data_IF_504152545615
#
_entry.id   IF_504152545615
#
_cell.length_a   1.000
_cell.length_b   1.000
_cell.length_c   1.000
_cell.angle_alpha   90.00
_cell.angle_beta   90.00
_cell.angle_gamma   90.00
#
_symmetry.space_group_name_H-M   'P 1'
#
loop_
_entity.id
_entity.type
_entity.pdbx_description
1 polymer ?
#
# COMPACT_ATOMS: atom_id res chain seq x y z
N UNK A 1 89.71 -40.47 -10.26
CA UNK A 1 89.88 -40.22 -11.17
C UNK A 1 89.31 -40.39 -12.17
N UNK A 2 88.55 -40.37 -12.23
CA UNK A 2 87.73 -40.94 -13.49
C UNK A 2 86.15 -40.21 -14.00
N UNK A 3 86.02 -39.70 -15.03
CA UNK A 3 85.02 -38.67 -15.41
C UNK A 3 83.69 -39.03 -16.55
N UNK A 4 83.04 -38.99 -16.46
CA UNK A 4 81.57 -38.99 -17.66
C UNK A 4 80.69 -39.99 -16.98
N UNK A 5 79.36 -39.35 -17.02
CA UNK A 5 78.41 -39.27 -18.19
C UNK A 5 77.72 -37.54 -17.89
N UNK A 6 77.30 -37.26 -18.97
CA UNK A 6 76.18 -35.92 -19.08
C UNK A 6 75.13 -36.88 -19.84
N UNK A 7 74.26 -36.80 -19.93
CA UNK A 7 72.64 -36.63 -20.46
C UNK A 7 71.96 -37.15 -19.94
N UNK A 8 70.89 -35.94 -19.50
CA UNK A 8 69.59 -35.57 -20.67
C UNK A 8 68.47 -36.81 -20.53
N UNK A 9 67.37 -35.79 -19.45
CA UNK A 9 66.42 -36.31 -19.81
C UNK A 9 65.17 -35.06 -19.25
N UNK A 10 65.41 -33.86 -20.26
CA UNK A 10 64.00 -32.79 -19.92
C UNK A 10 62.37 -33.69 -20.69
N UNK A 11 61.40 -33.75 -19.89
CA UNK A 11 60.39 -33.96 -21.20
C UNK A 11 58.97 -34.42 -20.28
N UNK A 12 57.66 -34.24 -20.14
CA UNK A 12 57.02 -34.48 -19.17
C UNK A 12 56.17 -33.73 -18.49
N UNK A 13 56.10 -32.11 -19.12
CA UNK A 13 54.46 -31.80 -19.97
C UNK A 13 53.31 -32.62 -18.86
N UNK A 14 52.53 -31.24 -18.01
CA UNK A 14 51.17 -31.44 -17.77
C UNK A 14 50.80 -32.19 -16.82
N UNK A 15 49.94 -31.55 -15.48
CA UNK A 15 48.98 -30.66 -15.26
C UNK A 15 48.53 -30.26 -14.10
N UNK A 16 48.65 -28.91 -14.21
CA UNK A 16 48.10 -28.12 -12.82
C UNK A 16 46.78 -28.45 -12.81
N UNK A 17 46.03 -29.40 -11.74
CA UNK A 17 44.62 -29.42 -11.51
C UNK A 17 44.63 -27.73 -10.51
N UNK A 18 44.15 -26.75 -10.96
CA UNK A 18 43.26 -25.48 -10.45
C UNK A 18 41.92 -26.58 -10.69
N UNK A 19 41.17 -26.62 -9.02
CA UNK A 19 39.69 -26.68 -8.93
C UNK A 19 39.25 -25.43 -9.03
N UNK A 20 39.16 -24.73 -10.04
CA UNK A 20 38.35 -23.76 -10.21
C UNK A 20 36.81 -24.04 -9.58
N UNK A 21 36.33 -23.63 -8.43
CA UNK A 21 34.78 -23.55 -7.69
C UNK A 21 34.49 -22.75 -8.37
N UNK A 22 33.89 -22.31 -9.42
CA UNK A 22 32.75 -21.35 -9.68
C UNK A 22 31.66 -21.61 -8.74
N UNK A 23 31.62 -20.55 -7.82
CA UNK A 23 30.53 -20.68 -6.77
C UNK A 23 29.68 -19.71 -7.85
N UNK A 24 28.94 -19.98 -8.48
CA UNK A 24 27.96 -19.23 -8.66
C UNK A 24 26.85 -18.73 -7.75
N UNK A 25 27.20 -17.36 -7.78
CA UNK A 25 26.02 -16.23 -6.49
C UNK A 25 24.83 -16.17 -7.48
N UNK A 26 24.38 -16.93 -7.46
CA UNK A 26 22.86 -16.43 -7.99
C UNK A 26 22.40 -15.16 -6.72
N UNK A 27 22.39 -14.48 -7.42
CA UNK A 27 21.66 -13.43 -6.40
C UNK A 27 20.36 -13.64 -7.09
N UNK A 28 19.42 -14.10 -6.05
CA UNK A 28 17.62 -14.20 -5.86
C UNK A 28 17.59 -12.89 -6.46
N UNK A 29 17.12 -12.82 -7.31
CA UNK A 29 16.31 -11.38 -7.80
C UNK A 29 15.13 -11.60 -7.25
N UNK A 30 14.65 -11.37 -6.05
CA UNK A 30 13.07 -10.74 -5.34
C UNK A 30 12.12 -9.79 -6.66
N UNK A 31 11.55 -10.91 -7.45
CA UNK A 31 10.50 -10.93 -8.10
C UNK A 31 9.41 -10.27 -6.97
N UNK A 32 9.29 -8.43 -6.78
CA UNK A 32 8.73 -8.24 -6.04
C UNK A 32 7.02 -8.95 -7.16
N UNK A 33 6.40 -9.20 -6.44
CA UNK A 33 4.89 -9.67 -7.32
C UNK A 33 4.48 -8.25 -7.60
N UNK A 34 4.16 -7.78 -8.91
CA UNK A 34 3.22 -6.63 -9.47
C UNK A 34 1.69 -6.92 -10.03
N UNK A 35 0.76 -5.93 -9.53
CA UNK A 35 -0.44 -6.19 -9.69
C UNK A 35 -0.69 -5.22 -11.19
N UNK A 36 -1.94 -5.27 -11.72
CA UNK A 36 -2.40 -4.34 -12.46
C UNK A 36 -2.68 -3.09 -11.79
N UNK A 37 -2.50 -1.86 -11.98
CA UNK A 37 -3.24 -0.93 -11.04
C UNK A 37 -4.70 -0.64 -11.77
N UNK A 38 -5.64 -0.44 -10.87
CA UNK A 38 -6.88 -0.39 -10.70
C UNK A 38 -7.54 0.84 -11.22
N UNK A 39 -8.24 1.63 -12.07
CA UNK A 39 -9.39 2.71 -12.04
C UNK A 39 -10.17 3.07 -11.02
N UNK A 40 -9.38 4.71 -10.50
CA UNK A 40 -9.76 5.37 -9.65
C UNK A 40 -11.73 4.74 -9.39
N UNK A 41 -11.92 4.88 -8.13
CA UNK A 41 -13.05 5.20 -7.96
C UNK A 41 -13.82 6.81 -8.54
N UNK A 42 -15.18 7.13 -8.07
CA UNK A 42 -16.04 8.22 -8.62
C UNK A 42 -15.31 8.98 -6.83
N UNK A 43 -14.99 10.34 -6.59
CA UNK A 43 -14.82 10.94 -5.75
C UNK A 43 -14.97 12.29 -5.96
N UNK A 44 -15.91 12.77 -5.40
CA UNK A 44 -16.00 14.12 -5.00
C UNK A 44 -15.84 14.73 -2.78
N UNK A 45 -15.42 16.11 -3.26
CA UNK A 45 -15.12 16.92 -1.82
C UNK A 45 -16.82 16.94 -1.12
N UNK A 46 -16.48 17.72 0.29
CA UNK A 46 -17.81 17.81 0.66
C UNK A 46 -18.02 19.25 0.13
N UNK A 47 -17.85 19.80 -0.61
CA UNK A 47 -18.27 20.76 -1.67
C UNK A 47 -18.61 20.66 -2.88
N UNK A 48 -18.76 18.95 -3.46
CA UNK A 48 -18.88 18.60 -4.29
C UNK A 48 -18.05 19.29 -5.94
N UNK A 49 -16.54 19.19 -5.59
CA UNK A 49 -15.74 19.20 -6.31
C UNK A 49 -15.29 17.88 -6.53
N UNK A 50 -14.73 17.85 -8.11
CA UNK A 50 -14.05 16.42 -8.15
C UNK A 50 -12.86 15.59 -7.46
N UNK A 51 -12.16 15.31 -7.17
CA UNK A 51 -11.21 14.83 -6.66
C UNK A 51 -10.51 13.96 -7.77
N UNK A 52 -9.34 14.47 -8.22
CA UNK A 52 -8.04 14.10 -8.95
C UNK A 52 -7.67 12.55 -8.34
N UNK A 53 -7.04 11.80 -9.03
CA UNK A 53 -5.94 10.36 -8.68
C UNK A 53 -4.67 10.69 -9.80
N UNK A 54 -3.93 10.41 -9.00
CA UNK A 54 -2.36 10.91 -9.59
C UNK A 54 -1.19 9.16 -9.18
N UNK A 55 -1.34 8.65 -10.56
CA UNK A 55 -0.08 7.93 -10.00
C UNK A 55 1.58 8.19 -9.51
N UNK A 56 1.95 7.62 -8.80
CA UNK A 56 3.10 7.70 -8.74
C UNK A 56 4.04 6.70 -8.24
N UNK A 57 5.18 5.83 -8.97
CA UNK A 57 5.80 4.40 -8.79
C UNK A 57 6.91 4.68 -8.34
N UNK A 58 7.17 4.04 -7.26
CA UNK A 58 8.78 3.68 -6.35
C UNK A 58 8.91 2.37 -6.89
N UNK A 59 10.68 2.26 -7.00
CA UNK A 59 11.00 1.21 -7.09
C UNK A 59 11.34 0.02 -5.68
N UNK A 60 11.35 1.25 -4.67
CA UNK A 60 11.74 0.61 -3.64
C UNK A 60 10.37 0.66 -1.99
N UNK A 61 9.25 1.35 -2.41
CA UNK A 61 8.14 0.66 -2.37
C UNK A 61 7.75 -0.67 -1.96
N UNK A 62 7.14 -1.31 -0.95
CA UNK A 62 7.42 -2.37 -0.59
C UNK A 62 5.10 -2.88 -0.36
N UNK A 63 4.92 -1.63 -0.25
CA UNK A 63 3.69 -1.46 -0.35
C UNK A 63 2.76 -0.49 -1.51
N UNK A 64 1.48 -0.32 -2.00
CA UNK A 64 1.22 0.80 -2.03
C UNK A 64 0.50 1.26 -0.72
N UNK A 65 0.40 2.79 -0.94
CA UNK A 65 0.26 3.76 -0.13
C UNK A 65 -0.65 5.09 -0.81
N UNK A 66 -1.78 5.94 0.20
CA UNK A 66 -2.58 6.90 -0.87
C UNK A 66 -2.16 8.24 -0.16
N UNK A 67 -2.47 9.08 -0.61
CA UNK A 67 -1.87 10.42 0.46
C UNK A 67 -3.17 11.38 -0.47
N UNK A 68 -4.48 11.85 0.79
CA UNK A 68 -5.35 13.05 0.23
C UNK A 68 -4.82 14.27 1.00
N UNK A 69 -4.82 15.29 -0.37
CA UNK A 69 -4.17 16.79 0.04
C UNK A 69 -5.06 17.31 -1.18
N UNK A 70 -4.96 18.44 -1.26
CA UNK A 70 -5.05 20.15 -1.90
C UNK A 70 -4.03 19.83 -2.88
N UNK A 71 -4.06 20.53 -4.21
CA UNK A 71 -2.62 20.55 -4.91
C UNK A 71 -1.87 22.17 -4.72
N UNK A 72 -1.10 22.24 -5.48
CA UNK A 72 -0.33 23.19 -5.48
C UNK A 72 -1.49 25.08 -5.53
N UNK A 73 -2.37 24.57 -6.35
CA UNK A 73 -3.51 25.37 -6.91
C UNK A 73 -4.76 25.22 -5.95
N UNK A 74 -4.79 24.70 -4.87
CA UNK A 74 -5.97 23.87 -4.04
C UNK A 74 -6.86 23.17 -4.24
N UNK A 75 -6.87 22.81 -5.89
CA UNK A 75 -7.66 21.57 -6.27
C UNK A 75 -7.57 20.09 -5.44
N UNK A 76 -8.49 19.50 -5.03
CA UNK A 76 -8.67 18.09 -4.26
C UNK A 76 -7.81 16.87 -5.38
N UNK A 77 -7.13 16.38 -4.87
CA UNK A 77 -6.09 15.32 -4.93
C UNK A 77 -5.50 14.37 -4.10
N UNK A 78 -5.77 13.06 -4.62
CA UNK A 78 -5.51 12.02 -4.14
C UNK A 78 -4.37 11.17 -4.87
N UNK A 79 -2.98 11.06 -4.28
CA UNK A 79 -1.68 10.70 -4.65
C UNK A 79 -1.43 9.29 -4.50
N UNK A 80 -1.35 8.26 -5.67
CA UNK A 80 -1.37 6.82 -5.45
C UNK A 80 -0.19 6.48 -5.57
N UNK A 81 0.93 6.10 -4.15
CA UNK A 81 2.02 5.45 -4.49
C UNK A 81 2.37 4.11 -4.59
N UNK A 82 3.13 3.66 -5.95
CA UNK A 82 3.07 2.42 -5.77
C UNK A 82 2.45 1.57 -5.98
N UNK A 83 0.88 1.75 -6.56
CA UNK A 83 -0.08 1.21 -6.48
C UNK A 83 -0.49 -0.55 -7.31
N UNK A 84 1.08 -0.41 -8.33
CA UNK A 84 1.34 -1.68 -8.53
C UNK A 84 2.11 -2.75 -8.10
N UNK A 85 2.37 -2.25 -6.66
CA UNK A 85 3.00 -2.94 -5.16
C UNK A 85 1.77 -3.99 -4.41
N UNK A 86 0.91 -3.47 -4.53
CA UNK A 86 -0.50 -4.43 -3.86
C UNK A 86 -2.00 -5.04 -4.34
N UNK A 87 -2.47 -5.77 -4.26
CA UNK A 87 -3.51 -6.67 -5.28
C UNK A 87 -4.64 -5.59 -5.35
N UNK A 88 -5.80 -5.67 -6.59
CA UNK A 88 -6.93 -4.93 -6.67
C UNK A 88 -7.46 -4.53 -5.57
N UNK A 89 -8.05 -5.43 -4.59
CA UNK A 89 -8.63 -4.97 -3.34
C UNK A 89 -8.75 -4.19 -2.66
N UNK A 90 -6.99 -3.66 -2.26
CA UNK A 90 -5.78 -2.98 -1.34
C UNK A 90 -6.02 -1.80 -1.95
N UNK A 91 -5.79 -1.71 -3.28
CA UNK A 91 -5.77 -0.51 -3.72
C UNK A 91 -7.06 0.32 -3.95
N UNK A 92 -8.24 -0.47 -4.01
CA UNK A 92 -9.36 0.11 -3.83
C UNK A 92 -9.97 0.37 -3.10
N UNK A 93 -9.36 -0.17 -1.59
CA UNK A 93 -9.67 0.32 -0.02
C UNK A 93 -9.04 1.85 0.00
N UNK A 94 -7.80 1.97 0.06
CA UNK A 94 -6.72 2.87 -0.46
C UNK A 94 -7.77 3.85 -1.11
N UNK A 95 -7.60 3.78 -2.27
CA UNK A 95 -8.77 5.19 -3.34
C UNK A 95 -9.64 5.36 -2.33
N UNK A 96 -10.65 4.94 -1.54
CA UNK A 96 -11.73 4.86 -1.16
C UNK A 96 -12.10 5.79 0.41
N UNK A 97 -10.60 5.29 1.20
CA UNK A 97 -10.40 5.37 2.51
C UNK A 97 -9.44 6.87 1.74
N UNK A 98 -8.63 7.59 0.96
CA UNK A 98 -8.47 8.77 0.87
C UNK A 98 -9.72 9.68 0.35
N UNK A 99 -10.45 9.28 -0.37
CA UNK A 99 -11.81 9.97 -0.85
C UNK A 99 -12.03 10.49 0.67
N UNK A 100 -12.54 9.35 1.37
CA UNK A 100 -13.34 9.83 2.52
C UNK A 100 -13.01 10.95 3.47
N UNK A 101 -11.50 11.14 3.44
CA UNK A 101 -10.65 12.38 3.64
C UNK A 101 -11.42 13.55 3.18
N UNK A 102 -11.33 13.85 2.05
CA UNK A 102 -12.05 14.37 1.33
C UNK A 102 -13.81 14.86 1.22
N UNK A 103 -14.33 13.86 1.34
CA UNK A 103 -16.06 13.90 1.62
C UNK A 103 -16.30 14.14 2.88
N UNK A 104 -15.08 14.39 4.17
CA UNK A 104 -15.49 14.59 5.65
C UNK A 104 -15.37 16.00 4.97
N UNK A 105 -14.18 16.81 4.82
CA UNK A 105 -13.41 17.44 4.64
C UNK A 105 -12.32 17.45 6.04
N UNK A 106 -11.82 16.41 5.75
CA UNK A 106 -10.29 16.10 6.67
C UNK A 106 -9.04 17.19 6.27
N UNK A 107 -9.33 17.05 5.13
CA UNK A 107 -8.14 17.97 4.58
C UNK A 107 -8.50 19.39 4.27
N UNK A 108 -9.27 20.21 4.65
CA UNK A 108 -9.50 21.58 4.69
C UNK A 108 -10.08 22.43 5.90
N UNK A 109 -9.59 21.04 7.32
CA UNK A 109 -9.73 21.59 8.80
C UNK A 109 -8.20 21.87 8.88
N UNK A 110 -7.85 22.36 10.40
CA UNK A 110 -6.77 22.03 10.79
C UNK A 110 -6.52 20.72 11.17
N UNK A 111 -4.96 20.35 10.26
CA UNK A 111 -4.75 18.76 10.53
C UNK A 111 -4.31 18.35 12.33
N UNK A 112 -5.23 17.38 12.76
CA UNK A 112 -5.02 16.78 14.56
C UNK A 112 -3.19 16.83 14.19
N UNK A 113 -2.33 17.16 15.20
CA UNK A 113 -1.34 16.28 15.06
C UNK A 113 -1.21 14.77 15.14
N UNK A 114 -0.35 14.22 14.33
CA UNK A 114 0.24 13.11 13.58
C UNK A 114 -0.33 11.83 14.86
N UNK A 115 -1.31 10.56 14.81
CA UNK A 115 -1.02 9.62 15.86
C UNK A 115 -1.76 10.40 17.22
N UNK A 116 -2.38 11.50 17.15
CA UNK A 116 -3.37 12.13 18.20
C UNK A 116 -4.57 11.20 17.94
N UNK A 117 -5.22 11.07 19.19
CA UNK A 117 -6.78 10.95 19.32
C UNK A 117 -8.11 11.51 17.87
N UNK A 118 -7.54 12.58 17.95
CA UNK A 118 -8.04 12.91 16.95
C UNK A 118 -7.36 12.66 15.44
N UNK A 119 -6.88 12.87 15.24
CA UNK A 119 -5.90 12.10 13.87
C UNK A 119 -6.45 11.07 13.99
N UNK A 120 -5.93 9.98 14.75
CA UNK A 120 -6.69 8.47 14.97
C UNK A 120 -8.38 8.74 14.25
N UNK A 121 -9.39 9.41 14.88
CA UNK A 121 -10.42 9.26 14.49
C UNK A 121 -10.90 9.69 13.32
N UNK A 122 -10.12 10.17 12.58
CA UNK A 122 -10.47 10.87 11.39
C UNK A 122 -10.06 9.52 10.08
N UNK A 123 -8.90 9.09 10.75
CA UNK A 123 -8.47 7.87 9.84
C UNK A 123 -8.95 6.28 9.94
N UNK A 124 -10.36 6.33 11.54
CA UNK A 124 -10.85 5.31 11.65
C UNK A 124 -12.47 5.54 10.80
N UNK A 125 -12.73 7.12 10.85
CA UNK A 125 -13.84 7.66 9.92
C UNK A 125 -13.73 7.39 8.81
N UNK A 126 -12.72 7.52 8.08
CA UNK A 126 -12.27 7.45 6.46
C UNK A 126 -12.04 5.66 6.40
N UNK A 127 -11.55 4.54 7.14
CA UNK A 127 -11.68 3.49 7.12
C UNK A 127 -13.03 2.75 6.98
N UNK A 128 -13.75 3.67 8.06
CA UNK A 128 -15.43 3.14 8.09
C UNK A 128 -16.30 3.47 6.67
N UNK A 129 -16.10 4.63 6.04
CA UNK A 129 -16.83 4.98 5.10
C UNK A 129 -16.00 4.19 3.67
N UNK A 130 -15.17 3.79 3.96
CA UNK A 130 -13.99 2.89 2.63
C UNK A 130 -14.96 1.64 2.76
N UNK A 131 -15.57 0.75 3.84
CA UNK A 131 -15.92 -0.33 4.21
C UNK A 131 -17.26 -0.19 3.98
N UNK A 132 -18.21 0.71 4.26
CA UNK A 132 -19.21 1.17 3.77
C UNK A 132 -19.74 1.06 2.23
N UNK A 133 -18.84 2.13 1.35
CA UNK A 133 -18.75 2.40 0.22
C UNK A 133 -18.82 1.50 -0.50
N UNK A 134 -17.64 0.50 0.21
CA UNK A 134 -17.23 -0.84 -0.73
C UNK A 134 -18.61 -1.69 -0.63
N UNK A 135 -18.93 -1.69 0.55
CA UNK A 135 -20.66 -3.09 0.87
C UNK A 135 -21.58 -2.80 0.04
N UNK A 136 -21.20 -0.84 -0.24
CA UNK A 136 -22.96 -0.54 -1.07
C UNK A 136 -22.78 -0.23 -2.42
N UNK A 137 -21.48 -0.26 -2.74
CA UNK A 137 -21.23 -0.11 -4.13
C UNK A 137 -20.96 -0.94 -5.37
N UNK A 138 -20.60 -2.24 -4.47
CA UNK A 138 -19.52 -3.39 -5.23
C UNK A 138 -20.76 -4.45 -5.17
N UNK A 139 -20.24 -4.87 -5.88
CA UNK A 139 -21.37 -7.10 -5.62
C UNK A 139 -20.19 -7.51 -5.42
N UNK A 140 -20.50 -9.20 -4.57
CA UNK A 140 -19.66 -9.33 -3.40
C UNK A 140 -19.24 -8.48 -2.26
N UNK A 141 -19.76 -7.24 -2.15
CA UNK A 141 -19.06 -6.59 -1.12
C UNK A 141 -18.48 -7.27 0.20
N UNK A 142 -19.09 -8.17 0.74
CA UNK A 142 -18.76 -8.76 2.07
C UNK A 142 -17.57 -9.51 1.34
N UNK A 143 -17.09 -10.17 0.57
CA UNK A 143 -16.18 -10.59 -0.13
C UNK A 143 -14.77 -10.23 -0.73
N UNK A 144 -15.38 -8.41 -0.64
CA UNK A 144 -14.25 -7.47 -1.56
C UNK A 144 -13.85 -7.17 0.09
N UNK A 145 -14.29 -6.51 0.96
CA UNK A 145 -14.24 -6.32 2.31
C UNK A 145 -13.03 -7.25 3.16
N UNK A 146 -13.15 -8.21 2.71
CA UNK A 146 -12.50 -9.65 3.42
C UNK A 146 -11.40 -9.61 2.92
N UNK A 147 -10.99 -9.52 1.36
CA UNK A 147 -9.87 -9.21 0.80
C UNK A 147 -9.09 -8.09 0.92
N UNK A 148 -9.42 -6.84 1.26
CA UNK A 148 -9.08 -5.59 1.40
C UNK A 148 -8.44 -5.83 3.05
N UNK A 149 -9.04 -6.25 3.72
CA UNK A 149 -8.27 -6.40 5.44
C UNK A 149 -7.57 -7.30 5.18
N UNK A 150 -7.54 -8.51 4.36
CA UNK A 150 -6.40 -9.53 4.23
C UNK A 150 -5.50 -8.72 3.84
N UNK A 151 -5.12 -7.72 2.79
CA UNK A 151 -4.19 -7.57 2.02
C UNK A 151 -3.86 -5.99 2.79
N UNK A 152 -4.60 -5.59 3.57
CA UNK A 152 -4.35 -4.24 4.53
C UNK A 152 -3.27 -5.08 5.48
N UNK A 153 -3.87 -6.05 6.02
CA UNK A 153 -2.98 -6.72 7.57
C UNK A 153 -1.91 -7.16 6.58
N UNK A 154 -1.51 -7.85 5.49
CA UNK A 154 -0.16 -7.99 4.94
C UNK A 154 0.78 -6.58 4.90
N UNK A 155 -0.10 -5.66 4.29
CA UNK A 155 0.73 -4.64 4.13
C UNK A 155 1.31 -4.12 5.17
N UNK A 156 0.78 -3.59 6.21
CA UNK A 156 0.89 -3.29 7.24
C UNK A 156 1.91 -3.92 8.11
N UNK A 157 2.17 -5.12 8.39
CA UNK A 157 3.02 -6.29 8.47
C UNK A 157 4.44 -5.56 8.01
N UNK A 158 4.52 -5.49 6.45
CA UNK A 158 5.15 -5.50 6.00
C UNK A 158 5.80 -4.21 6.21
N UNK A 159 5.71 -2.82 6.36
CA UNK A 159 5.88 -1.89 6.48
C UNK A 159 6.45 -2.22 7.81
N UNK A 160 5.96 -2.54 9.23
CA UNK A 160 6.33 -2.76 10.09
C UNK A 160 5.44 -2.34 11.23
N UNK A 161 4.24 -2.23 11.11
CA UNK A 161 2.94 -1.72 11.72
C UNK A 161 2.53 -2.61 13.15
N UNK A 162 2.89 -1.79 14.37
CA UNK A 162 2.30 -2.81 15.59
C UNK A 162 1.39 -3.66 15.07
N UNK A 163 1.20 -4.37 15.69
CA UNK A 163 -0.43 -5.49 16.00
C UNK A 163 -1.34 -5.08 16.48
N UNK A 164 -0.91 -4.29 17.66
CA UNK A 164 -2.14 -3.64 18.07
C UNK A 164 -2.79 -2.63 17.49
N UNK A 165 -2.06 -1.97 16.28
CA UNK A 165 -3.05 -1.02 15.62
C UNK A 165 -3.37 -1.61 14.30
N UNK A 166 -2.87 -2.91 13.60
CA UNK A 166 -3.20 -3.44 12.99
C UNK A 166 -4.51 -3.93 13.14
N UNK A 167 -4.70 -4.46 14.36
CA UNK A 167 -6.12 -5.09 14.82
C UNK A 167 -7.04 -4.19 15.48
N UNK A 168 -6.85 -3.11 15.46
CA UNK A 168 -7.69 -2.05 16.00
C UNK A 168 -8.33 -1.62 14.30
N UNK A 169 -7.20 -1.39 13.50
CA UNK A 169 -8.24 -1.00 12.23
C UNK A 169 -9.19 -2.14 11.99
N UNK A 170 -8.63 -3.26 11.61
CA UNK A 170 -9.30 -4.69 11.21
C UNK A 170 -10.70 -4.45 12.37
N UNK A 171 -10.39 -4.51 13.19
CA UNK A 171 -11.78 -4.49 14.54
C UNK A 171 -12.62 -3.63 13.75
N UNK A 172 -12.15 -2.17 13.04
CA UNK A 172 -13.09 -0.93 13.10
C UNK A 172 -13.84 -1.63 11.29
N UNK A 173 -13.24 -2.10 10.34
CA UNK A 173 -13.43 -2.22 9.06
C UNK A 173 -14.80 -3.51 9.52
N UNK A 174 -14.67 -4.41 10.51
CA UNK A 174 -15.37 -5.36 10.87
C UNK A 174 -16.42 -5.07 11.33
N UNK A 175 -16.38 -3.87 12.28
CA UNK A 175 -17.97 -3.13 13.32
C UNK A 175 -18.77 -2.60 11.63
N UNK A 176 -17.67 -1.54 10.80
CA UNK A 176 -18.67 -0.75 9.98
C UNK A 176 -18.81 -1.53 8.85
N UNK A 177 -18.71 -2.51 8.19
CA UNK A 177 -19.65 -3.69 7.30
C UNK A 177 -21.23 -3.63 7.92
N UNK A 178 -21.33 -3.80 9.78
CA UNK A 178 -22.64 -4.15 10.21
C UNK A 178 -23.14 -3.38 10.15
N UNK A 179 -22.73 -1.63 9.98
CA UNK A 179 -23.55 -0.89 10.61
C UNK A 179 -25.05 -0.82 9.87
N UNK A 180 -26.14 -0.60 10.43
CA UNK A 180 -27.46 0.00 9.11
C UNK A 180 -27.47 1.13 9.02
N UNK A 181 -27.04 1.73 8.22
CA UNK A 181 -26.77 2.89 7.80
C UNK A 181 -25.91 2.74 6.44
N UNK A 182 -26.71 3.39 5.37
CA UNK A 182 -25.56 3.77 4.18
C UNK A 182 -24.20 4.80 4.09
N UNK A 183 -23.30 4.15 3.57
CA UNK A 183 -22.11 4.76 3.02
C UNK A 183 -22.50 6.66 3.15
N UNK A 184 -23.87 7.15 2.50
CA UNK A 184 -23.91 8.66 2.32
C UNK A 184 -24.98 8.75 3.50
N UNK A 185 -25.18 8.51 3.99
CA UNK A 185 -25.96 8.86 5.71
C UNK A 185 -24.86 9.29 6.38
N UNK A 186 -23.67 7.84 6.62
CA UNK A 186 -22.67 7.91 7.19
C UNK A 186 -21.96 9.09 7.13
N UNK A 187 -21.82 9.70 6.31
CA UNK A 187 -20.52 10.85 5.39
C UNK A 187 -22.02 12.12 5.88
N UNK A 188 -23.38 11.86 5.81
CA UNK A 188 -23.51 13.30 6.31
C UNK A 188 -23.87 13.58 7.67
N UNK A 189 -24.03 11.88 8.56
CA UNK A 189 -24.00 12.57 9.75
C UNK A 189 -22.12 12.90 10.54
N UNK A 190 -21.21 12.25 9.31
CA UNK A 190 -19.89 13.43 10.26
C UNK A 190 -19.79 14.32 9.63
N UNK A 191 -20.08 15.10 8.77
CA UNK A 191 -20.06 16.69 7.75
C UNK A 191 -21.32 17.35 8.73
N UNK A 192 -22.51 16.93 9.31
CA UNK A 192 -23.31 17.35 10.34
C UNK A 192 -22.50 17.56 11.60
N UNK A 193 -21.92 16.68 12.02
CA UNK A 193 -21.24 16.79 13.06
C UNK A 193 -19.78 17.36 13.22
N UNK A 194 -19.17 17.67 12.04
CA UNK A 194 -18.59 18.82 12.32
C UNK A 194 -18.57 20.22 11.64
N UNK A 195 -20.19 20.34 11.65
CA UNK A 195 -20.58 21.73 11.30
C UNK A 195 -20.07 22.12 9.69
N UNK A 196 -19.98 21.14 8.96
CA UNK A 196 -19.56 21.68 7.38
C UNK A 196 -20.99 21.18 6.42
N UNK A 197 -22.52 20.92 7.22
CA UNK A 197 -23.20 21.00 7.09
C UNK A 197 -24.64 21.17 7.74
#
# INVERSE_FOLDING_TARGET
MTRKFICLFLFGFEILIIMLVAVSTARAQSSHQTFAVVAPPNCQNNDGEIVRFENRSSQTAKSAAGMAKNDDNGQPVIYRFSYERSPAALQNFIDLHECAHHQTGDIDLPHPPRNSPAHMMNESIADCIATLRIRDETEDGASRINDAAQALTAAMEIVGFPKLTIDSRISNINNCRLKDLSAADFIDGVLVHRGLK
#
